data_IF_403079310081
#
_entry.id   IF_403079310081
#
_cell.length_a   1.000
_cell.length_b   1.000
_cell.length_c   1.000
_cell.angle_alpha   90.00
_cell.angle_beta   90.00
_cell.angle_gamma   90.00
#
_symmetry.space_group_name_H-M   'P 1'
#
loop_
_entity.id
_entity.type
_entity.pdbx_description
1 polymer ?
#
# COMPACT_ATOMS: atom_id res chain seq x y z
N UNK A 1 70.43 18.56 -13.12
CA UNK A 1 69.29 17.80 -13.90
C UNK A 1 68.22 16.95 -12.97
N UNK A 2 68.21 17.53 -11.68
CA UNK A 2 67.22 17.25 -11.00
C UNK A 2 65.53 17.25 -11.16
N UNK A 3 64.93 16.56 -11.80
CA UNK A 3 63.47 16.49 -12.05
C UNK A 3 62.73 16.26 -10.68
N UNK A 4 61.92 17.13 -10.29
CA UNK A 4 61.18 17.24 -9.19
C UNK A 4 59.93 16.88 -9.68
N UNK A 5 59.35 15.86 -9.24
CA UNK A 5 58.02 14.78 -9.78
C UNK A 5 57.04 15.24 -8.76
N UNK A 6 56.44 16.59 -9.40
CA UNK A 6 54.99 16.61 -8.39
C UNK A 6 53.98 16.05 -8.94
N UNK A 7 53.56 15.45 -7.65
CA UNK A 7 52.36 13.86 -7.51
C UNK A 7 51.23 15.17 -7.06
N UNK A 8 50.48 15.60 -8.32
CA UNK A 8 49.30 16.01 -8.11
C UNK A 8 48.00 15.62 -7.18
N UNK A 9 47.80 15.48 -6.35
CA UNK A 9 46.72 14.17 -5.86
C UNK A 9 45.21 15.06 -6.82
N UNK A 10 44.58 14.15 -7.59
CA UNK A 10 43.93 14.27 -7.81
C UNK A 10 42.60 14.38 -6.91
N UNK A 11 42.28 15.37 -6.15
CA UNK A 11 40.92 15.57 -5.39
C UNK A 11 39.81 14.68 -6.13
N UNK A 12 39.44 13.36 -6.08
CA UNK A 12 38.32 12.46 -6.96
C UNK A 12 37.07 13.08 -5.66
N UNK A 13 36.55 14.13 -6.29
CA UNK A 13 35.16 14.37 -5.51
C UNK A 13 34.49 13.53 -5.76
N UNK A 14 34.72 11.89 -5.11
CA UNK A 14 33.59 11.39 -4.83
C UNK A 14 31.88 11.73 -4.73
N UNK A 15 31.72 12.70 -5.04
CA UNK A 15 29.79 12.79 -5.54
C UNK A 15 29.77 11.74 -5.66
N UNK A 16 29.28 10.44 -4.75
CA UNK A 16 28.45 9.61 -4.96
C UNK A 16 27.22 10.45 -4.63
N UNK A 17 26.18 10.61 -5.77
CA UNK A 17 24.70 10.98 -5.58
C UNK A 17 24.25 9.95 -5.40
N UNK A 18 23.85 10.41 -3.95
CA UNK A 18 23.67 9.00 -3.35
C UNK A 18 22.05 8.94 -4.03
N UNK A 19 21.68 8.35 -5.38
CA UNK A 19 20.46 8.11 -5.81
C UNK A 19 20.13 6.66 -4.99
N UNK A 20 19.15 6.99 -4.47
CA UNK A 20 18.62 6.06 -3.68
C UNK A 20 17.70 5.17 -4.48
N UNK A 21 17.30 4.48 -5.11
CA UNK A 21 16.48 3.29 -5.85
C UNK A 21 15.75 2.57 -5.19
N UNK A 22 14.03 3.32 -4.80
CA UNK A 22 13.15 2.46 -4.48
C UNK A 22 12.75 1.79 -5.81
N UNK A 23 13.00 0.15 -5.84
CA UNK A 23 12.22 -0.49 -6.67
C UNK A 23 11.28 -1.09 -6.11
N UNK A 24 10.26 -1.63 -7.25
CA UNK A 24 9.06 -2.62 -6.86
C UNK A 24 9.34 -3.77 -6.48
N UNK A 25 11.15 -4.44 -6.58
CA UNK A 25 11.38 -5.85 -5.88
C UNK A 25 11.31 -5.22 -4.42
N UNK A 26 11.99 -4.33 -4.16
CA UNK A 26 12.00 -3.70 -2.57
C UNK A 26 10.79 -3.69 -1.51
N UNK A 27 9.42 -2.92 -2.05
CA UNK A 27 8.44 -2.72 -2.10
C UNK A 27 7.92 -4.09 -1.62
N UNK A 28 7.56 -4.89 -2.86
CA UNK A 28 6.85 -6.03 -3.24
C UNK A 28 7.43 -7.08 -1.64
N UNK A 29 8.95 -7.11 -1.62
CA UNK A 29 9.65 -7.98 -0.46
C UNK A 29 8.99 -7.25 0.90
N UNK A 30 9.01 -5.81 1.09
CA UNK A 30 8.26 -5.28 2.13
C UNK A 30 6.80 -5.93 2.40
N UNK A 31 6.03 -5.91 1.52
CA UNK A 31 4.56 -5.75 1.19
C UNK A 31 4.61 -7.42 1.30
N UNK A 32 5.36 -8.04 1.12
CA UNK A 32 5.18 -9.80 1.19
C UNK A 32 5.16 -10.15 2.76
N UNK A 33 5.95 -9.21 3.54
CA UNK A 33 6.52 -9.49 5.07
C UNK A 33 4.90 -9.11 5.95
N UNK A 34 4.21 -7.91 5.19
CA UNK A 34 2.37 -7.24 5.29
C UNK A 34 2.02 -8.13 5.10
N UNK A 35 2.02 -9.31 4.74
CA UNK A 35 0.68 -10.53 4.44
C UNK A 35 0.21 -10.80 5.53
N UNK A 36 -1.55 -11.58 5.54
CA UNK A 36 -1.97 -11.72 6.56
C UNK A 36 -2.43 -10.55 7.79
N UNK A 37 -2.04 -9.25 7.51
CA UNK A 37 -2.46 -8.27 8.22
C UNK A 37 -3.78 -8.42 8.90
N UNK A 38 -3.89 -8.24 9.93
CA UNK A 38 -5.70 -7.92 10.65
C UNK A 38 -5.83 -6.75 11.18
N UNK A 39 -6.88 -6.43 10.71
CA UNK A 39 -7.56 -4.85 11.07
C UNK A 39 -9.06 -5.51 11.55
N UNK A 40 -9.19 -5.06 12.87
CA UNK A 40 -10.82 -5.32 13.21
C UNK A 40 -11.34 -3.63 12.76
N UNK A 41 -12.57 -3.68 12.79
CA UNK A 41 -13.61 -2.30 12.62
C UNK A 41 -14.61 -2.79 13.09
N UNK A 42 -15.17 -1.76 13.61
CA UNK A 42 -16.70 -1.47 14.29
C UNK A 42 -16.66 -1.34 15.54
N UNK A 43 -17.73 -1.62 16.28
CA UNK A 43 -17.86 -2.05 17.49
C UNK A 43 -18.75 -3.70 17.46
N UNK A 44 -18.00 -4.41 18.92
CA UNK A 44 -18.82 -5.58 18.75
C UNK A 44 -19.99 -5.56 20.09
N UNK A 45 -20.88 -6.23 19.40
CA UNK A 45 -22.20 -6.25 19.67
C UNK A 45 -23.19 -5.76 18.81
N UNK A 46 -22.39 -4.79 17.73
CA UNK A 46 -23.52 -3.56 17.35
C UNK A 46 -23.27 -4.27 15.46
N UNK A 47 -22.64 -4.08 15.39
CA UNK A 47 -21.59 -4.11 13.62
C UNK A 47 -20.19 -3.94 14.08
N UNK A 48 -19.25 -5.38 13.79
CA UNK A 48 -18.03 -5.34 13.63
C UNK A 48 -17.32 -5.97 12.11
N UNK A 49 -15.96 -6.07 11.92
CA UNK A 49 -15.65 -6.70 10.86
C UNK A 49 -14.15 -6.90 11.08
N UNK A 50 -13.89 -8.20 11.16
CA UNK A 50 -12.08 -8.50 10.67
C UNK A 50 -11.95 -8.41 9.35
N UNK A 51 -10.80 -7.72 9.29
CA UNK A 51 -10.57 -7.72 7.41
C UNK A 51 -8.64 -8.07 7.71
N UNK A 52 -8.64 -9.58 6.62
CA UNK A 52 -7.23 -9.93 6.58
C UNK A 52 -6.87 -9.76 5.33
N UNK A 53 -5.63 -9.29 5.11
CA UNK A 53 -5.80 -8.62 3.91
C UNK A 53 -4.14 -9.69 3.71
N UNK A 54 -3.94 -10.03 2.57
CA UNK A 54 -2.91 -10.94 1.80
C UNK A 54 -2.38 -10.38 0.69
N UNK A 55 -1.82 -11.14 -0.43
CA UNK A 55 -1.12 -11.15 -1.59
C UNK A 55 -1.17 -9.34 -2.21
N UNK A 56 -0.42 -9.40 -1.30
CA UNK A 56 -0.59 -7.51 -1.33
C UNK A 56 0.82 -7.37 -2.61
N UNK A 57 0.67 -6.78 -3.67
CA UNK A 57 1.85 -6.17 -4.40
C UNK A 57 1.66 -4.91 -4.87
N UNK A 58 2.37 -4.06 -5.43
CA UNK A 58 3.12 -2.70 -5.93
C UNK A 58 3.48 -3.27 -7.22
N UNK A 59 3.04 -2.17 -8.06
CA UNK A 59 3.35 -1.77 -9.60
C UNK A 59 3.85 -0.28 -9.79
N UNK A 60 5.45 0.36 -10.43
CA UNK A 60 5.41 1.55 -10.06
C UNK A 60 5.71 2.15 -11.54
N UNK A 61 4.59 3.13 -12.15
CA UNK A 61 4.73 3.89 -13.36
C UNK A 61 3.87 2.86 -14.82
N UNK A 62 3.60 1.64 -14.43
CA UNK A 62 3.37 0.61 -15.63
C UNK A 62 1.92 0.93 -15.98
N UNK A 63 0.74 1.29 -14.95
CA UNK A 63 -0.07 1.35 -15.99
C UNK A 63 -0.31 3.27 -15.81
N UNK A 64 -0.32 4.11 -15.35
CA UNK A 64 0.10 5.38 -15.37
C UNK A 64 1.67 6.11 -14.76
N UNK A 65 2.46 6.64 -15.96
CA UNK A 65 3.37 7.46 -15.16
C UNK A 65 3.40 7.87 -14.00
N UNK A 66 4.71 8.21 -12.66
CA UNK A 66 4.32 9.12 -12.07
C UNK A 66 2.79 8.61 -10.81
N UNK A 67 2.20 7.18 -11.72
CA UNK A 67 1.68 6.54 -9.95
C UNK A 67 2.29 5.24 -9.90
N UNK A 68 2.00 5.18 -8.57
CA UNK A 68 1.42 3.65 -8.57
C UNK A 68 -0.08 2.73 -8.50
N UNK A 69 0.08 1.56 -8.79
CA UNK A 69 -0.69 0.65 -8.56
C UNK A 69 -0.47 -0.38 -7.16
N UNK A 70 -1.67 -0.78 -6.42
CA UNK A 70 -1.73 -1.47 -5.63
C UNK A 70 -2.73 -2.77 -5.54
N UNK A 71 -2.27 -4.28 -5.81
CA UNK A 71 -3.03 -5.08 -5.42
C UNK A 71 -3.02 -6.02 -4.77
N UNK A 72 -4.43 -6.83 -3.99
CA UNK A 72 -4.43 -7.16 -3.04
C UNK A 72 -6.03 -7.83 -2.73
N UNK A 73 -5.46 -9.07 -1.69
CA UNK A 73 -6.94 -9.90 -1.90
C UNK A 73 -7.49 -9.52 0.07
N UNK A 74 -8.30 -9.03 0.01
CA UNK A 74 -8.92 -9.28 1.91
C UNK A 74 -10.52 -9.74 1.73
N UNK A 75 -9.83 -10.63 3.20
CA UNK A 75 -10.62 -11.64 3.58
C UNK A 75 -11.88 -10.88 4.35
N UNK A 76 -13.01 -10.73 4.64
CA UNK A 76 -14.20 -10.17 5.53
C UNK A 76 -14.54 -11.16 6.76
N UNK A 77 -14.75 -11.02 7.73
CA UNK A 77 -15.32 -11.67 8.45
C UNK A 77 -16.41 -10.41 9.00
N UNK A 78 -17.92 -10.40 8.91
CA UNK A 78 -18.56 -9.67 9.32
C UNK A 78 -19.28 -10.20 10.92
N UNK A 79 -19.47 -9.39 11.63
CA UNK A 79 -20.00 -9.89 12.50
C UNK A 79 -21.25 -8.74 13.23
N UNK A 80 -22.87 -9.27 13.50
CA UNK A 80 -23.69 -8.67 13.55
C UNK A 80 -24.45 -8.53 14.17
N UNK A 81 -25.99 -7.75 15.01
CA UNK A 81 -26.77 -7.84 15.88
C UNK A 81 -27.74 -9.35 15.15
N UNK A 82 -27.54 -9.31 13.89
CA UNK A 82 -28.45 -10.60 12.90
C UNK A 82 -28.04 -11.58 12.42
N UNK A 83 -26.26 -11.71 12.39
CA UNK A 83 -25.55 -12.93 12.38
C UNK A 83 -24.37 -12.47 11.90
N UNK A 84 -23.44 -13.80 11.54
CA UNK A 84 -22.20 -13.47 10.82
C UNK A 84 -22.11 -14.40 9.22
N UNK A 85 -21.70 -13.42 9.04
CA UNK A 85 -21.13 -13.58 7.10
C UNK A 85 -19.40 -13.14 6.92
N UNK A 86 -19.28 -13.59 5.45
CA UNK A 86 -18.21 -13.15 5.45
C UNK A 86 -17.79 -12.93 3.65
N UNK A 87 -16.87 -12.27 3.09
CA UNK A 87 -16.53 -11.91 2.01
C UNK A 87 -15.24 -12.28 1.05
N UNK A 88 -14.95 -12.55 0.26
CA UNK A 88 -13.52 -12.02 -0.28
C UNK A 88 -13.33 -11.16 -1.65
N UNK A 89 -12.31 -10.41 -1.09
CA UNK A 89 -12.39 -9.17 -1.81
C UNK A 89 -10.88 -9.10 -2.53
N UNK A 90 -10.92 -8.81 -3.74
CA UNK A 90 -9.78 -8.81 -4.65
C UNK A 90 -10.00 -7.14 -4.70
N UNK A 91 -9.09 -6.42 -4.59
CA UNK A 91 -8.93 -5.20 -4.70
C UNK A 91 -7.79 -4.45 -6.07
N UNK A 92 -7.42 -3.48 -6.46
CA UNK A 92 -6.29 -2.83 -7.56
C UNK A 92 -6.49 -1.49 -6.60
N UNK A 93 -5.68 -0.79 -6.63
CA UNK A 93 -5.84 0.78 -6.27
C UNK A 93 -4.52 1.13 -6.61
N UNK A 94 -4.94 2.80 -7.07
CA UNK A 94 -3.64 3.54 -7.61
C UNK A 94 -3.56 4.70 -7.13
N UNK A 95 -2.42 5.63 -6.50
CA UNK A 95 -2.20 6.41 -6.37
C UNK A 95 -1.12 7.16 -6.41
N UNK A 96 -0.72 8.31 -6.08
CA UNK A 96 0.55 9.02 -6.18
C UNK A 96 1.31 8.78 -5.15
N UNK A 97 3.14 8.69 -5.69
CA UNK A 97 3.99 8.72 -4.37
C UNK A 97 4.39 9.91 -4.52
N UNK A 98 4.34 10.19 -3.13
CA UNK A 98 5.32 11.88 -2.29
C UNK A 98 6.23 11.20 -1.34
N UNK A 99 7.41 11.70 -1.39
CA UNK A 99 8.04 11.21 -0.35
C UNK A 99 8.38 12.88 0.72
N UNK A 100 8.03 12.54 1.64
CA UNK A 100 7.81 13.94 3.07
C UNK A 100 9.39 13.35 4.07
N UNK A 101 10.36 14.36 3.41
CA UNK A 101 11.65 14.79 4.34
C UNK A 101 11.74 14.72 5.57
N UNK A 102 10.71 15.15 6.32
CA UNK A 102 10.57 15.87 7.69
C UNK A 102 10.35 14.18 8.64
N UNK A 103 9.89 12.86 7.72
CA UNK A 103 9.84 12.34 8.23
C UNK A 103 10.60 10.46 7.43
N UNK A 104 11.33 11.07 6.37
CA UNK A 104 11.96 9.88 5.93
C UNK A 104 11.24 9.40 5.28
N UNK A 105 10.01 9.11 4.76
CA UNK A 105 8.59 8.01 4.30
C UNK A 105 8.28 8.58 2.90
N UNK A 106 8.18 7.84 2.35
CA UNK A 106 7.20 7.57 1.12
C UNK A 106 5.84 7.37 1.59
N UNK A 107 4.55 8.45 1.18
CA UNK A 107 2.93 8.55 1.13
C UNK A 107 2.69 8.28 0.06
N UNK A 108 1.41 7.42 -0.14
CA UNK A 108 0.57 7.46 -1.18
C UNK A 108 -0.77 8.51 -0.88
N UNK A 109 -0.62 9.42 -1.98
CA UNK A 109 -1.70 10.74 -2.15
C UNK A 109 -2.76 10.17 -3.31
N UNK A 110 -3.86 10.67 -2.79
CA UNK A 110 -4.95 10.70 -3.79
C UNK A 110 -5.19 9.05 -4.45
N UNK A 111 -5.23 8.11 -3.68
CA UNK A 111 -5.81 6.65 -3.49
C UNK A 111 -7.58 6.57 -4.24
N UNK A 112 -7.12 5.74 -5.15
CA UNK A 112 -8.37 5.52 -5.78
C UNK A 112 -8.41 4.01 -6.08
N UNK A 113 -9.76 3.72 -5.96
CA UNK A 113 -10.07 1.91 -6.37
C UNK A 113 -10.20 1.98 -7.87
N UNK A 114 -9.27 1.59 -8.32
CA UNK A 114 -9.76 1.06 -9.85
C UNK A 114 -10.26 0.07 -10.32
N UNK A 115 -10.52 -1.18 -9.51
CA UNK A 115 -11.18 -2.26 -9.55
C UNK A 115 -11.32 -2.84 -7.83
N UNK A 116 -12.48 -3.54 -8.11
CA UNK A 116 -13.03 -4.26 -7.11
C UNK A 116 -13.94 -6.09 -7.22
N UNK A 117 -13.23 -6.92 -7.24
CA UNK A 117 -14.30 -7.93 -7.18
C UNK A 117 -14.59 -8.64 -5.41
N UNK A 118 -15.96 -8.83 -4.91
CA UNK A 118 -16.87 -9.39 -4.21
C UNK A 118 -16.56 -10.36 -4.42
N UNK A 119 -16.62 -11.85 -3.80
CA UNK A 119 -16.98 -13.36 -3.40
C UNK A 119 -17.75 -13.81 -2.33
N UNK A 120 -18.52 -14.19 -2.04
CA UNK A 120 -19.54 -14.72 -3.05
C UNK A 120 -20.55 -13.17 -4.30
N UNK A 121 -20.64 -13.36 -4.96
CA UNK A 121 -21.35 -12.22 -5.92
C UNK A 121 -22.60 -11.89 -5.20
N UNK A 122 -23.39 -12.72 -4.63
CA UNK A 122 -25.05 -12.89 -4.39
C UNK A 122 -24.92 -12.16 -2.81
N UNK A 123 -23.60 -11.24 -2.38
CA UNK A 123 -23.26 -10.93 -1.08
C UNK A 123 -22.99 -9.60 -1.67
N UNK A 124 -23.20 -8.52 -2.75
CA UNK A 124 -23.10 -7.41 -3.31
C UNK A 124 -23.98 -6.48 -2.36
N UNK A 125 -24.76 -6.92 -1.56
CA UNK A 125 -25.62 -6.32 -0.68
C UNK A 125 -25.27 -5.91 1.35
N UNK A 126 -24.43 -7.20 1.62
CA UNK A 126 -23.86 -6.76 2.39
C UNK A 126 -22.49 -5.31 2.26
N UNK A 127 -21.52 -5.79 1.12
CA UNK A 127 -20.96 -4.77 0.17
C UNK A 127 -21.10 -3.48 0.33
N UNK A 128 -22.24 -2.81 0.55
CA UNK A 128 -23.20 -1.94 0.54
C UNK A 128 -23.87 -0.88 1.94
N UNK A 129 -23.28 -1.94 3.01
CA UNK A 129 -23.07 -1.59 4.62
C UNK A 129 -21.73 -1.26 5.15
N UNK A 130 -20.45 -2.27 4.13
CA UNK A 130 -19.13 -2.03 4.25
C UNK A 130 -18.55 -0.81 3.38
N UNK A 131 -19.25 -0.34 1.97
CA UNK A 131 -19.10 0.73 1.37
C UNK A 131 -19.02 2.05 2.57
N UNK A 132 -20.76 2.09 3.42
CA UNK A 132 -20.69 2.86 4.23
C UNK A 132 -19.94 3.32 5.60
N UNK A 133 -19.28 1.87 5.84
CA UNK A 133 -18.59 1.93 6.93
C UNK A 133 -16.88 2.30 6.46
N UNK A 134 -16.92 2.23 5.27
CA UNK A 134 -15.28 2.15 4.55
C UNK A 134 -15.42 4.14 3.79
N UNK A 135 -16.49 4.56 4.07
CA UNK A 135 -17.02 5.97 3.73
C UNK A 135 -16.78 7.05 4.75
N UNK A 136 -17.24 6.01 5.83
CA UNK A 136 -16.52 6.74 7.48
C UNK A 136 -14.61 5.95 7.73
N UNK A 137 -14.59 5.78 7.37
CA UNK A 137 -13.17 5.21 7.64
C UNK A 137 -12.28 5.64 7.08
N UNK A 138 -12.87 6.28 5.77
CA UNK A 138 -11.24 6.86 4.54
C UNK A 138 -10.65 8.19 5.18
N UNK A 139 -10.90 8.45 6.59
CA UNK A 139 -9.95 9.26 7.38
C UNK A 139 -8.99 8.93 8.59
N UNK A 140 -9.20 7.56 8.93
CA UNK A 140 -8.66 7.30 10.14
C UNK A 140 -7.61 5.87 10.09
N UNK A 141 -6.93 5.62 9.06
CA UNK A 141 -6.09 5.07 8.70
C UNK A 141 -5.44 5.19 7.69
N UNK A 142 -4.87 6.56 7.13
CA UNK A 142 -3.64 6.93 7.21
C UNK A 142 -3.04 8.01 7.68
#
# INVERSE_FOLDING_TARGET
MTALFVLTSLVTGCDQIRQFDVSEKVINDYLSQKSGLQKHIGEDGVVSADITLSDLAIQIGRTEPGKVSFSGSASLKIDSLFGKTGANVNLTLSGQPFYQAELGAIYIKSMKIDSYKVSPEKNGAGCNGIKTLLRYDYCDLF
#
